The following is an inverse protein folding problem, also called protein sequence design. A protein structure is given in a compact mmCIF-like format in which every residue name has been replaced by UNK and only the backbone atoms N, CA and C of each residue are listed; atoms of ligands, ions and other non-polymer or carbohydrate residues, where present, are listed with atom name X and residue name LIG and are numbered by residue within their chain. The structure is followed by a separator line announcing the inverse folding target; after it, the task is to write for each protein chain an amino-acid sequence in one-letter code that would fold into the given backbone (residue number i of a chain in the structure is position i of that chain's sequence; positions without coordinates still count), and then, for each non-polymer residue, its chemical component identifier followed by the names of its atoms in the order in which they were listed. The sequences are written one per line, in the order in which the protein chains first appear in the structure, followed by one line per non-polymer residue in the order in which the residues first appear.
data_IF_401726590514
#
_entry.id   IF_401726590514
#
_cell.length_a   1.000
_cell.length_b   1.000
_cell.length_c   1.000
_cell.angle_alpha   90.00
_cell.angle_beta   90.00
_cell.angle_gamma   90.00
#
_symmetry.space_group_name_H-M   'P 1'
#
loop_
_entity.id
_entity.type
_entity.pdbx_description
1 polymer ?
#
# COMPACT_ATOMS: atom_id res chain seq x y z
N UNK A 1 19.43 24.09 -12.78
CA UNK A 1 19.30 23.47 -14.36
C UNK A 1 18.82 21.92 -14.01
N UNK A 2 17.67 21.76 -13.96
CA UNK A 2 17.47 20.10 -14.30
C UNK A 2 17.38 19.79 -15.04
N UNK A 3 18.68 18.48 -15.26
CA UNK A 3 18.79 17.75 -16.24
C UNK A 3 17.04 16.99 -16.79
N UNK A 4 16.87 17.36 -18.39
CA UNK A 4 15.37 16.90 -18.64
C UNK A 4 15.50 15.25 -18.25
N UNK A 5 14.47 14.81 -17.68
CA UNK A 5 14.41 13.08 -17.99
C UNK A 5 14.86 12.88 -19.44
N UNK A 6 15.47 11.63 -19.50
CA UNK A 6 15.60 10.57 -20.77
C UNK A 6 14.49 10.39 -21.04
N UNK A 7 14.18 10.43 -22.61
CA UNK A 7 12.96 10.03 -23.27
C UNK A 7 12.89 8.69 -23.30
N UNK A 8 11.22 8.18 -23.62
CA UNK A 8 11.43 6.64 -23.93
C UNK A 8 12.32 6.03 -24.72
N UNK A 9 12.73 6.86 -26.02
CA UNK A 9 13.88 6.46 -26.53
C UNK A 9 14.89 6.62 -26.31
N UNK A 10 15.71 7.41 -25.02
CA UNK A 10 16.78 7.13 -24.97
C UNK A 10 16.65 6.45 -24.39
N UNK A 11 15.91 5.53 -22.94
CA UNK A 11 15.95 4.68 -22.16
C UNK A 11 15.62 2.99 -23.24
N UNK A 12 15.50 2.94 -24.16
CA UNK A 12 15.21 1.98 -25.27
C UNK A 12 17.09 2.01 -25.75
N UNK A 13 17.53 2.85 -26.11
CA UNK A 13 18.91 3.02 -26.46
C UNK A 13 19.66 2.28 -25.10
N UNK A 14 19.36 3.37 -24.37
CA UNK A 14 20.23 2.56 -22.98
C UNK A 14 19.92 0.92 -23.09
N UNK A 15 19.03 0.46 -23.38
CA UNK A 15 18.18 -0.98 -22.69
C UNK A 15 19.22 -2.42 -23.88
N UNK A 16 19.37 -1.73 -25.24
CA UNK A 16 19.89 -2.12 -26.02
C UNK A 16 21.37 -2.30 -25.99
N UNK A 17 22.19 -1.50 -25.62
CA UNK A 17 23.28 -1.24 -24.73
C UNK A 17 23.88 -2.38 -23.95
N UNK A 18 22.37 -2.75 -22.70
CA UNK A 18 22.87 -4.22 -21.43
C UNK A 18 23.04 -5.06 -21.47
N UNK A 19 24.22 -5.36 -21.46
CA UNK A 19 24.15 -7.30 -22.01
C UNK A 19 23.67 -7.78 -21.08
N UNK A 20 23.90 -6.96 -19.62
CA UNK A 20 23.79 -8.19 -18.60
C UNK A 20 23.17 -7.70 -17.03
N UNK A 21 22.25 -8.09 -16.16
CA UNK A 21 21.45 -6.95 -15.47
C UNK A 21 21.23 -8.18 -14.48
N UNK A 22 21.30 -7.95 -12.85
CA UNK A 22 21.82 -8.39 -11.77
C UNK A 22 19.91 -8.87 -11.45
N UNK A 23 19.35 -7.90 -11.73
CA UNK A 23 17.76 -8.12 -11.61
C UNK A 23 16.95 -7.45 -12.33
N UNK A 24 16.19 -8.25 -12.67
CA UNK A 24 15.02 -8.19 -13.60
C UNK A 24 13.81 -8.33 -13.07
N UNK A 25 12.84 -6.59 -12.31
CA UNK A 25 11.63 -6.83 -11.91
C UNK A 25 10.34 -6.98 -13.34
N UNK A 26 9.31 -7.36 -13.03
CA UNK A 26 8.39 -7.69 -13.76
C UNK A 26 7.29 -7.21 -13.43
N UNK A 27 6.91 -5.75 -14.01
CA UNK A 27 5.48 -5.39 -13.54
C UNK A 27 5.87 -3.78 -12.66
N UNK A 28 5.10 -3.57 -13.35
CA UNK A 28 5.16 -1.33 -13.20
C UNK A 28 3.81 -1.53 -12.33
N UNK A 29 3.51 -2.16 -11.51
CA UNK A 29 2.25 -1.77 -10.21
C UNK A 29 3.25 -0.95 -8.80
N UNK A 30 2.85 -0.72 -7.38
CA UNK A 30 3.17 -0.47 -6.42
C UNK A 30 4.22 -1.36 -6.07
N UNK A 31 4.14 -2.78 -5.71
CA UNK A 31 5.14 -3.64 -5.66
C UNK A 31 6.37 -3.08 -6.23
N UNK A 32 6.12 -3.82 -7.54
CA UNK A 32 7.55 -3.43 -8.54
C UNK A 32 8.03 -2.30 -8.49
N UNK A 33 7.05 -1.01 -8.63
CA UNK A 33 8.09 0.22 -8.52
C UNK A 33 8.09 0.30 -6.92
N UNK A 34 8.29 -0.17 -6.05
CA UNK A 34 8.76 -0.05 -4.55
C UNK A 34 9.48 -1.01 -4.44
N UNK A 35 9.87 -1.97 -4.98
CA UNK A 35 11.48 -2.65 -5.42
C UNK A 35 12.24 -2.21 -5.99
N UNK A 36 11.97 -1.47 -7.21
CA UNK A 36 12.49 -1.25 -7.71
C UNK A 36 13.75 0.22 -7.20
N UNK A 37 12.35 0.92 -6.64
CA UNK A 37 12.87 2.35 -6.37
C UNK A 37 14.16 1.49 -4.87
N UNK A 38 13.85 0.71 -3.85
CA UNK A 38 14.71 0.09 -3.20
C UNK A 38 15.71 -0.30 -3.56
N UNK A 39 15.94 -0.72 -4.34
CA UNK A 39 16.74 -1.54 -5.10
C UNK A 39 17.86 -0.26 -5.27
N UNK A 40 17.09 0.53 -6.16
CA UNK A 40 18.20 1.49 -6.53
C UNK A 40 18.81 2.52 -5.50
N UNK A 41 18.63 2.74 -4.75
CA UNK A 41 18.51 3.55 -3.12
C UNK A 41 19.57 2.33 -2.64
N UNK A 42 19.74 1.40 -2.78
CA UNK A 42 21.33 0.84 -2.42
C UNK A 42 22.15 0.13 -3.46
N UNK A 43 21.73 1.18 -4.92
CA UNK A 43 23.09 0.96 -5.78
C UNK A 43 22.87 -0.25 -6.16
N UNK A 44 21.97 -1.28 -6.33
CA UNK A 44 21.79 -2.35 -7.27
C UNK A 44 21.21 -1.86 -8.53
N UNK A 45 21.57 -2.62 -9.29
CA UNK A 45 21.62 -2.54 -11.02
C UNK A 45 20.25 -3.50 -11.13
N UNK A 46 19.29 -2.80 -11.93
CA UNK A 46 17.97 -3.32 -11.93
C UNK A 46 17.22 -2.77 -13.20
N UNK A 47 16.34 -3.55 -13.61
CA UNK A 47 15.51 -3.05 -15.19
C UNK A 47 13.98 -3.59 -14.65
N UNK A 48 12.67 -2.48 -14.76
CA UNK A 48 11.76 -2.47 -14.64
C UNK A 48 11.22 -2.58 -15.67
N UNK A 49 10.83 -3.20 -16.42
CA UNK A 49 9.46 -4.00 -17.47
C UNK A 49 8.22 -4.26 -17.43
N UNK A 50 7.39 -3.53 -17.69
CA UNK A 50 6.07 -3.45 -17.77
C UNK A 50 5.59 -3.51 -18.90
N UNK A 51 4.26 -4.35 -18.94
CA UNK A 51 3.80 -4.14 -20.55
C UNK A 51 2.99 -3.73 -20.84
N UNK A 52 2.25 -2.95 -20.05
CA UNK A 52 1.19 -1.98 -20.34
C UNK A 52 1.62 -0.92 -20.39
N UNK A 53 0.95 0.04 -19.64
CA UNK A 53 1.11 1.55 -19.00
C UNK A 53 1.56 1.30 -17.56
N UNK A 54 2.12 1.77 -16.63
CA UNK A 54 2.46 2.07 -15.09
C UNK A 54 1.06 2.00 -14.47
N UNK A 55 0.89 0.86 -13.59
CA UNK A 55 0.09 1.16 -12.23
C UNK A 55 -0.98 0.67 -13.46
N UNK A 56 -0.90 -0.08 -14.39
CA UNK A 56 -2.58 -0.15 -14.99
C UNK A 56 -3.20 -1.52 -14.90
N UNK A 57 -2.49 -2.44 -13.72
CA UNK A 57 -3.12 -3.50 -13.27
C UNK A 57 -3.93 -3.14 -11.58
N UNK A 58 -3.65 -4.07 -11.43
CA UNK A 58 -4.38 -4.03 -9.60
C UNK A 58 -4.09 -2.72 -8.82
N UNK A 59 -3.28 -2.15 -9.01
CA UNK A 59 -2.92 -0.52 -8.61
C UNK A 59 -3.79 0.55 -9.35
N UNK A 60 -3.91 0.20 -10.15
CA UNK A 60 -5.44 1.41 -11.26
C UNK A 60 -6.45 1.36 -10.49
N UNK A 61 -7.00 0.68 -9.38
CA UNK A 61 -8.11 0.41 -9.33
C UNK A 61 -8.57 -0.19 -7.82
N UNK A 62 -7.49 0.70 -6.66
CA UNK A 62 -7.81 0.28 -5.32
C UNK A 62 -8.91 0.94 -4.73
N UNK A 63 -8.98 0.65 -3.69
CA UNK A 63 -10.15 1.43 -2.85
C UNK A 63 -9.71 2.70 -2.19
N UNK A 64 -8.36 2.89 -2.51
CA UNK A 64 -7.93 4.23 -2.37
C UNK A 64 -7.49 4.43 -0.74
N UNK A 65 -7.94 3.77 -0.01
CA UNK A 65 -7.63 3.27 1.23
C UNK A 65 -6.63 2.51 1.71
N UNK A 66 -5.10 3.68 2.28
CA UNK A 66 -4.12 2.50 2.73
C UNK A 66 -4.72 2.77 4.42
N UNK A 67 -5.08 1.06 4.51
CA UNK A 67 -5.33 0.93 6.54
C UNK A 67 -4.31 -0.19 6.82
N UNK A 68 -4.34 -0.07 7.83
CA UNK A 68 -3.23 -0.86 9.18
C UNK A 68 -3.80 -1.78 9.16
N UNK A 69 -4.81 -2.41 8.69
CA UNK A 69 -5.42 -4.21 8.89
C UNK A 69 -6.10 -4.03 9.87
N UNK A 70 -6.40 -2.95 11.06
CA UNK A 70 -7.22 -3.20 12.23
C UNK A 70 -8.16 -4.75 12.21
N UNK A 71 -8.78 -5.11 10.93
CA UNK A 71 -9.89 -6.27 11.11
C UNK A 71 -8.37 -7.69 11.61
N UNK A 72 -7.55 -7.09 11.28
CA UNK A 72 -6.24 -8.60 11.24
C UNK A 72 -6.27 -8.78 12.47
N UNK A 73 -6.42 -7.79 13.87
CA UNK A 73 -6.22 -7.98 15.23
C UNK A 73 -7.04 -8.90 15.51
N UNK A 74 -8.49 -9.27 14.99
CA UNK A 74 -9.28 -10.22 15.53
C UNK A 74 -9.30 -11.94 15.21
N UNK A 75 -8.15 -12.14 14.09
CA UNK A 75 -7.11 -13.19 13.72
C UNK A 75 -5.83 -13.53 14.27
N UNK A 76 -5.33 -13.15 15.32
CA UNK A 76 -4.32 -12.72 16.57
C UNK A 76 -3.20 -12.36 15.15
N UNK A 77 -3.20 -11.52 13.90
CA UNK A 77 -2.07 -11.36 13.12
C UNK A 77 -1.46 -10.10 13.53
N UNK A 78 -1.19 -10.07 14.52
CA UNK A 78 -0.39 -8.80 14.94
C UNK A 78 0.84 -8.08 14.52
N UNK A 79 1.73 -9.21 13.87
CA UNK A 79 2.53 -8.34 12.69
C UNK A 79 2.42 -8.00 12.01
N UNK A 80 1.29 -8.31 11.30
CA UNK A 80 0.86 -7.50 9.65
C UNK A 80 0.36 -6.63 9.98
N UNK A 81 -0.75 -6.33 11.35
CA UNK A 81 -0.90 -5.38 11.44
C UNK A 81 0.07 -4.06 11.99
N UNK A 82 0.92 -4.68 12.77
CA UNK A 82 2.54 -3.54 13.18
C UNK A 82 2.94 -2.96 11.19
N UNK A 83 3.26 -3.92 10.68
CA UNK A 83 4.27 -3.99 10.00
C UNK A 83 3.29 -2.55 8.55
N UNK A 84 1.79 -3.55 8.61
CA UNK A 84 0.86 -1.80 7.49
C UNK A 84 0.53 -0.67 8.32
N UNK A 85 0.76 -1.13 9.72
CA UNK A 85 0.38 0.54 10.34
C UNK A 85 1.17 1.49 10.18
N UNK A 86 2.96 0.77 10.37
CA UNK A 86 4.10 0.91 10.06
C UNK A 86 4.41 1.89 8.68
N UNK A 87 4.23 1.25 7.22
CA UNK A 87 3.75 1.31 6.23
C UNK A 87 3.17 2.55 5.58
N UNK A 88 1.93 2.56 6.39
CA UNK A 88 0.90 3.60 6.64
C UNK A 88 1.32 4.85 7.09
N UNK A 89 2.49 4.65 7.79
CA UNK A 89 2.74 6.14 8.45
C UNK A 89 4.00 6.44 7.93
N UNK A 90 4.89 6.13 7.20
CA UNK A 90 5.66 6.12 6.37
C UNK A 90 5.37 6.82 5.20
N UNK A 91 4.01 6.56 4.58
CA UNK A 91 3.71 7.30 3.32
C UNK A 91 3.09 8.45 3.87
N UNK A 92 2.31 8.69 4.80
CA UNK A 92 1.50 9.89 5.11
C UNK A 92 3.08 11.04 5.44
N UNK A 93 3.78 10.29 6.01
CA UNK A 93 4.98 11.58 6.05
C UNK A 93 5.96 11.90 4.59
N UNK A 94 6.22 10.81 3.89
CA UNK A 94 6.55 10.66 2.33
C UNK A 94 6.05 11.10 1.57
N UNK A 95 5.27 10.95 1.52
CA UNK A 95 3.80 11.26 0.27
C UNK A 95 2.42 11.98 0.84
N UNK A 96 2.96 13.09 1.78
CA UNK A 96 2.05 13.75 2.30
C UNK A 96 1.03 14.77 1.21
N UNK A 97 1.61 15.06 -0.14
CA UNK A 97 1.00 15.57 -0.87
C UNK A 97 0.14 14.49 -1.45
N UNK A 98 0.20 13.27 -1.76
CA UNK A 98 -0.94 12.32 -1.99
C UNK A 98 -1.71 11.67 -0.94
N UNK A 99 -1.02 11.48 0.30
CA UNK A 99 -1.75 10.71 1.33
C UNK A 99 -1.90 11.41 2.60
N UNK A 100 -3.32 11.55 2.60
CA UNK A 100 -3.75 12.50 4.05
C UNK A 100 -4.61 11.05 4.89
N UNK A 101 -5.11 11.62 6.27
CA UNK A 101 -5.63 11.09 7.22
C UNK A 101 -6.94 10.70 6.85
N UNK A 102 -7.60 9.79 7.08
CA UNK A 102 -9.17 9.32 7.15
C UNK A 102 -9.54 8.89 7.92
N UNK A 103 -10.54 9.72 8.47
CA UNK A 103 -11.44 9.30 9.94
C UNK A 103 -12.75 8.00 9.21
N UNK A 104 -12.34 7.05 9.93
CA UNK A 104 -13.58 6.06 9.92
C UNK A 104 -13.93 6.10 11.45
N UNK A 105 -15.51 5.65 10.84
CA UNK A 105 -16.57 5.75 12.27
C UNK A 105 -17.33 4.69 12.10
N UNK A 106 -17.14 3.43 13.43
CA UNK A 106 -17.54 2.46 13.70
C UNK A 106 -18.87 2.84 14.59
N UNK A 107 -20.11 2.24 14.13
CA UNK A 107 -21.36 2.44 15.04
C UNK A 107 -21.26 0.93 15.84
N UNK A 108 -21.47 1.13 16.92
CA UNK A 108 -21.45 0.21 17.56
C UNK A 108 -23.03 -0.25 18.51
N UNK A 109 -23.74 -1.51 18.43
CA UNK A 109 -25.01 -1.31 18.81
C UNK A 109 -24.71 -2.22 20.06
N UNK A 110 -23.82 -2.75 20.88
CA UNK A 110 -24.17 -3.77 21.68
C UNK A 110 -22.51 -3.44 23.13
N UNK A 111 -23.15 -2.87 24.28
CA UNK A 111 -21.84 -2.66 25.21
C UNK A 111 -20.60 -3.92 25.41
N UNK A 112 -21.10 -4.87 25.55
CA UNK A 112 -19.97 -6.35 25.53
C UNK A 112 -20.39 -7.65 24.53
N UNK A 113 -20.71 -7.39 23.08
CA UNK A 113 -21.60 -7.86 22.57
C UNK A 113 -19.69 -8.50 22.16
N UNK A 114 -19.51 -9.82 21.40
CA UNK A 114 -18.47 -10.69 21.07
C UNK A 114 -17.30 -10.32 22.11
N UNK A 115 -17.46 -10.13 23.31
CA UNK A 115 -16.31 -10.80 24.50
C UNK A 115 -15.91 -11.79 24.25
N UNK A 116 -17.26 -12.82 24.61
CA UNK A 116 -16.99 -14.34 24.78
C UNK A 116 -16.30 -14.67 23.42
N UNK A 117 -16.71 -14.86 22.39
CA UNK A 117 -16.06 -15.00 20.98
C UNK A 117 -14.64 -14.39 20.64
N UNK A 118 -14.55 -13.02 21.27
CA UNK A 118 -13.18 -12.71 21.03
C UNK A 118 -12.04 -13.49 21.90
N UNK A 119 -12.54 -13.70 23.34
CA UNK A 119 -11.56 -14.58 24.15
C UNK A 119 -11.26 -15.60 23.92
N UNK A 120 -12.49 -16.22 22.75
CA UNK A 120 -12.39 -17.74 22.77
C UNK A 120 -11.16 -17.88 21.32
N UNK A 121 -11.34 -16.60 20.12
CA UNK A 121 -10.37 -16.42 19.13
C UNK A 121 -8.90 -16.01 19.63
N UNK A 122 -8.68 -15.24 20.15
CA UNK A 122 -7.22 -15.09 21.27
C UNK A 122 -6.91 -16.44 21.57
N UNK A 123 -7.56 -17.17 22.28
CA UNK A 123 -7.14 -18.40 22.55
C UNK A 123 -6.76 -19.66 21.64
N UNK A 124 -7.02 -19.46 20.13
CA UNK A 124 -7.06 -19.84 19.12
C UNK A 124 -8.27 -20.83 18.89
N UNK A 125 -8.97 -21.08 19.35
CA UNK A 125 -10.35 -21.57 19.84
C UNK A 125 -11.42 -21.04 18.51
N UNK A 126 -11.94 -22.11 17.25
CA UNK A 126 -12.97 -21.23 16.68
C UNK A 126 -14.46 -20.56 17.40
N UNK A 127 -14.42 -19.58 16.80
CA UNK A 127 -15.88 -18.72 17.38
C UNK A 127 -16.33 -17.67 16.10
N UNK A 128 -17.52 -17.87 16.12
CA UNK A 128 -17.91 -16.93 14.90
C UNK A 128 -18.12 -15.39 15.95
N UNK A 129 -17.65 -14.36 15.66
CA UNK A 129 -17.95 -13.19 16.02
C UNK A 129 -18.86 -12.73 15.33
N UNK A 130 -20.29 -12.35 15.76
CA UNK A 130 -21.45 -12.27 14.83
C UNK A 130 -21.90 -10.15 15.21
N UNK A 131 -21.58 -9.97 16.53
CA UNK A 131 -21.40 -8.79 16.32
C UNK A 131 -20.23 -8.27 17.62
N UNK A 132 -19.72 -7.04 17.73
CA UNK A 132 -18.64 -6.48 18.51
C UNK A 132 -18.83 -5.34 19.21
N UNK A 133 -18.61 -5.58 20.28
CA UNK A 133 -19.20 -4.65 21.52
C UNK A 133 -18.51 -3.48 21.99
N UNK A 134 -18.16 -2.63 22.40
CA UNK A 134 -17.99 -1.36 22.61
C UNK A 134 -16.12 -1.70 23.79
N UNK A 135 -16.43 -2.93 24.12
CA UNK A 135 -15.24 -2.94 24.70
C UNK A 135 -14.13 -3.39 24.10
N UNK A 136 -14.55 -4.57 23.41
CA UNK A 136 -13.94 -5.27 22.24
C UNK A 136 -12.99 -4.56 21.27
N UNK A 137 -14.10 -3.74 20.42
CA UNK A 137 -14.17 -2.43 19.78
C UNK A 137 -12.63 -1.36 20.62
N UNK A 138 -13.05 -0.73 21.34
CA UNK A 138 -12.20 -0.06 22.46
C UNK A 138 -10.57 -0.73 22.81
N UNK A 139 -10.73 -1.73 23.16
CA UNK A 139 -9.60 -2.57 23.67
C UNK A 139 -8.77 -2.57 22.05
N UNK A 140 -9.35 -3.01 20.84
CA UNK A 140 -8.44 -3.41 19.32
C UNK A 140 -8.00 -2.23 18.81
N UNK A 141 -8.88 -0.69 19.07
CA UNK A 141 -8.63 0.22 18.40
C UNK A 141 -6.91 0.68 19.02
N UNK A 142 -6.86 0.70 20.79
CA UNK A 142 -6.89 1.12 21.94
C UNK A 142 -4.99 0.47 21.33
N UNK A 143 -5.01 -0.76 21.07
CA UNK A 143 -3.72 -1.76 20.62
C UNK A 143 -3.90 -1.13 19.51
N UNK A 144 -4.44 -0.71 18.40
CA UNK A 144 -3.93 -0.05 17.04
C UNK A 144 -3.47 1.12 17.44
N UNK A 145 -3.80 2.01 18.08
CA UNK A 145 -2.85 3.34 18.15
C UNK A 145 -1.56 2.71 18.75
N UNK A 146 -1.82 1.83 19.54
CA UNK A 146 -0.23 2.02 20.35
C UNK A 146 0.87 1.18 19.30
N UNK A 147 0.73 0.56 18.02
CA UNK A 147 1.07 -0.27 16.84
C UNK A 147 1.68 1.12 15.92
N UNK A 148 0.40 1.91 15.93
CA UNK A 148 0.54 3.09 15.14
C UNK A 148 1.88 4.09 16.34
N UNK A 149 1.89 4.10 16.97
CA UNK A 149 2.90 5.64 17.97
C UNK A 149 4.41 5.38 17.55
N UNK A 150 5.03 4.35 16.86
CA UNK A 150 6.10 4.79 16.49
C UNK A 150 5.45 5.40 14.93
N UNK A 151 6.72 7.01 15.13
CA UNK A 151 6.53 8.41 14.13
C UNK A 151 4.74 8.23 14.27
N UNK A 152 4.12 8.81 15.17
CA UNK A 152 2.78 9.01 14.97
C UNK A 152 2.37 10.39 14.40
N UNK A 153 1.64 9.91 13.28
CA UNK A 153 1.34 10.82 12.78
C UNK A 153 -0.45 11.00 12.12
N UNK A 154 -0.83 10.52 13.11
CA UNK A 154 -2.60 10.49 13.36
C UNK A 154 -2.94 10.61 14.83
N UNK A 155 -4.12 11.18 14.43
CA UNK A 155 -4.74 11.12 15.88
C UNK A 155 -5.39 10.27 16.34
N UNK A 156 -6.12 10.02 17.87
CA UNK A 156 -5.91 8.93 18.58
C UNK A 156 -7.16 8.38 17.57
N UNK A 157 -7.83 7.46 18.26
CA UNK A 157 -8.93 6.73 18.46
C UNK A 157 -9.77 7.32 19.32
N UNK A 158 -11.21 7.70 19.10
CA UNK A 158 -12.49 8.46 19.88
C UNK A 158 -13.63 7.38 20.18
N UNK A 159 -13.80 7.74 21.62
CA UNK A 159 -15.40 6.78 21.82
C UNK A 159 -16.70 7.95 21.55
N UNK A 160 -17.47 8.15 20.39
CA UNK A 160 -17.99 9.26 20.43
C UNK A 160 -19.84 9.02 21.32
N UNK A 161 -20.43 9.48 21.71
CA UNK A 161 -21.16 9.35 22.23
C UNK A 161 -22.52 9.64 21.60
N UNK A 162 -23.74 8.53 21.71
CA UNK A 162 -24.98 8.52 20.56
C UNK A 162 -25.13 9.51 19.96
N UNK A 163 -25.64 10.55 21.22
CA UNK A 163 -26.41 11.69 20.81
C UNK A 163 -25.22 13.17 19.90
N UNK A 164 -24.50 13.02 20.13
CA UNK A 164 -22.77 13.55 19.22
C UNK A 164 -22.65 13.14 17.89
N UNK A 165 -22.60 11.87 17.69
CA UNK A 165 -22.19 11.15 16.42
C UNK A 165 -24.01 11.14 15.86
N UNK A 166 -25.18 11.32 15.67
CA UNK A 166 -26.30 11.36 15.09
C UNK A 166 -26.48 12.60 15.07
N UNK A 167 -25.94 13.63 15.93
CA UNK A 167 -26.21 15.47 15.55
C UNK A 167 -25.33 15.32 13.96
N UNK A 168 -23.61 14.49 13.83
CA UNK A 168 -22.90 14.93 13.19
C UNK A 168 -23.51 13.93 12.09
N UNK A 169 -24.02 13.36 11.99
CA UNK A 169 -23.96 12.34 11.27
C UNK A 169 -25.42 11.63 11.05
N UNK A 170 -26.56 12.58 10.72
CA UNK A 170 -27.86 12.17 11.08
C UNK A 170 -28.66 11.25 10.61
N UNK A 171 -28.34 10.62 9.28
CA UNK A 171 -28.62 9.16 8.60
C UNK A 171 -27.81 7.64 9.27
N UNK A 172 -27.23 7.78 10.22
CA UNK A 172 -26.54 6.75 10.93
C UNK A 172 -27.97 5.94 11.40
N UNK A 173 -27.87 4.80 11.85
CA UNK A 173 -28.65 3.76 12.57
C UNK A 173 -28.87 4.12 14.06
N UNK A 174 -30.31 4.90 13.87
CA UNK A 174 -30.82 5.40 15.53
C UNK A 174 -30.40 4.53 17.07
N UNK A 175 -30.57 3.21 16.45
CA UNK A 175 -30.26 1.75 17.11
C UNK A 175 -28.72 1.74 18.23
N UNK A 176 -27.79 2.64 17.16
CA UNK A 176 -26.09 2.20 17.63
C UNK A 176 -26.38 3.12 19.45
N UNK A 177 -25.57 2.61 20.46
CA UNK A 177 -25.30 2.49 21.58
C UNK A 177 -23.91 3.56 22.14
N UNK A 178 -23.29 3.83 21.09
CA UNK A 178 -22.19 4.39 21.13
C UNK A 178 -21.28 3.81 19.52
N UNK A 179 -20.57 5.41 19.10
CA UNK A 179 -19.90 5.17 18.06
C UNK A 179 -18.31 5.11 18.52
N UNK A 180 -17.51 4.55 17.79
CA UNK A 180 -15.70 4.85 17.97
C UNK A 180 -15.12 5.31 16.27
N UNK A 181 -14.75 6.34 16.68
CA UNK A 181 -13.65 7.10 15.48
C UNK A 181 -12.14 6.39 15.69
N UNK A 182 -12.02 6.13 14.31
CA UNK A 182 -10.22 5.76 14.22
C UNK A 182 -9.50 6.41 12.81
N UNK A 183 -8.38 5.92 12.74
CA UNK A 183 -7.60 6.55 11.87
C UNK A 183 -6.95 5.45 10.65
N UNK A 184 -7.45 5.95 9.02
CA UNK A 184 -6.83 5.16 8.36
C UNK A 184 -5.85 6.20 7.43
N UNK A 185 -5.50 6.00 5.94
CA UNK A 185 -5.11 6.55 5.57
C UNK A 185 -6.16 6.55 3.95
N UNK A 186 -5.94 7.84 2.90
CA UNK A 186 -6.44 7.87 2.17
C UNK A 186 -5.52 8.19 1.30
N UNK A 187 -5.61 7.52 0.08
CA UNK A 187 -4.60 8.08 -1.18
C UNK A 187 -5.08 8.59 -2.38
N UNK A 188 -4.60 9.78 -2.86
CA UNK A 188 -5.87 10.60 -3.99
C UNK A 188 -5.56 10.18 -5.17
N UNK A 189 -4.39 10.09 -5.34
CA UNK A 189 -3.79 9.45 -7.01
C UNK A 189 -2.06 8.57 -6.91
N UNK A 190 -2.77 7.09 -6.62
CA UNK A 190 -1.85 6.43 -6.49
C UNK A 190 -0.89 5.70 -7.83
N UNK A 191 -1.55 6.26 -9.03
CA UNK A 191 -1.05 6.33 -10.07
C UNK A 191 0.03 7.20 -10.17
N UNK A 192 -0.02 8.09 -9.59
CA UNK A 192 1.28 9.46 -9.13
C UNK A 192 2.42 8.39 -8.47
N UNK A 193 1.99 8.33 -7.47
CA UNK A 193 2.81 7.50 -6.44
C UNK A 193 3.69 6.85 -7.64
N UNK A 194 3.10 5.62 -8.35
CA UNK A 194 3.46 4.73 -8.46
C UNK A 194 4.66 5.58 -9.59
N UNK A 195 4.24 6.32 -10.36
CA UNK A 195 5.71 7.52 -11.45
C UNK A 195 6.09 7.74 -10.51
N UNK A 196 6.09 8.62 -9.32
CA UNK A 196 7.32 8.93 -8.71
C UNK A 196 8.34 7.96 -8.10
N UNK A 197 7.82 6.69 -7.58
CA UNK A 197 9.05 6.23 -7.31
C UNK A 197 9.82 5.97 -8.63
N UNK A 198 9.33 5.05 -9.42
CA UNK A 198 10.36 4.93 -10.99
C UNK A 198 11.28 6.04 -11.08
N UNK A 199 10.98 7.33 -10.83
CA UNK A 199 11.48 8.74 -11.04
C UNK A 199 12.71 8.68 -9.81
N UNK A 200 12.20 8.12 -8.66
CA UNK A 200 13.19 8.59 -7.53
C UNK A 200 14.08 7.34 -7.49
N UNK A 201 13.64 6.12 -8.21
CA UNK A 201 14.53 4.97 -8.15
C UNK A 201 15.64 5.26 -9.59
N UNK A 202 15.43 5.48 -10.61
CA UNK A 202 16.26 6.08 -11.79
C UNK A 202 17.10 7.45 -11.14
N UNK A 203 16.84 8.50 -10.92
CA UNK A 203 17.25 9.11 -9.84
C UNK A 203 18.16 8.44 -8.91
N UNK A 204 17.99 7.81 -8.59
CA UNK A 204 18.91 7.16 -7.25
C UNK A 204 20.29 6.67 -7.51
N UNK A 205 19.89 6.21 -8.58
CA UNK A 205 21.14 4.74 -9.53
C UNK A 205 20.42 5.31 -10.89
N UNK A 206 21.55 5.94 -11.87
CA UNK A 206 21.20 6.54 -12.98
C UNK A 206 20.98 5.68 -14.25
N UNK A 207 21.82 4.15 -13.76
CA UNK A 207 22.35 3.25 -14.82
C UNK A 207 20.77 1.85 -14.50
N UNK A 208 19.65 2.31 -13.80
CA UNK A 208 18.77 2.07 -13.44
C UNK A 208 17.46 2.32 -14.51
N UNK A 209 16.68 1.18 -14.87
CA UNK A 209 15.42 1.45 -16.68
C UNK A 209 14.53 0.85 -16.04
N UNK A 210 13.25 2.05 -15.49
CA UNK A 210 12.04 1.62 -15.44
C UNK A 210 11.19 1.93 -17.01
N UNK A 211 10.88 0.95 -17.95
CA UNK A 211 10.06 1.21 -18.72
C UNK A 211 8.22 0.46 -19.10
N UNK A 212 7.57 1.39 -19.35
CA UNK A 212 6.50 0.71 -20.02
C UNK A 212 6.75 0.00 -21.37
N UNK A 213 5.48 -0.39 -21.77
CA UNK A 213 5.04 -0.96 -22.85
C UNK A 213 6.30 -1.85 -23.03
N UNK A 214 7.05 -2.74 -22.46
CA UNK A 214 8.18 -3.49 -22.53
C UNK A 214 7.68 -4.81 -21.44
N UNK A 215 7.42 -5.86 -22.86
CA UNK A 215 7.11 -6.84 -21.74
C UNK A 215 7.90 -7.99 -21.90
N UNK A 216 7.73 -8.80 -21.37
CA UNK A 216 8.55 -9.87 -20.55
C UNK A 216 8.16 -11.13 -20.95
N UNK A 217 8.63 -11.87 -22.29
CA UNK A 217 8.14 -12.87 -22.74
C UNK A 217 8.60 -14.43 -22.18
N UNK A 218 9.99 -14.62 -21.94
CA UNK A 218 10.46 -15.94 -21.72
C UNK A 218 11.62 -15.47 -20.45
N UNK A 219 11.81 -16.64 -19.60
CA UNK A 219 13.45 -16.63 -19.63
C UNK A 219 13.77 -18.28 -19.76
N UNK A 220 14.89 -18.31 -20.52
CA UNK A 220 16.12 -20.02 -20.81
C UNK A 220 16.77 -20.05 -20.21
N UNK A 221 17.65 -20.75 -18.93
CA UNK A 221 18.45 -20.58 -18.53
C UNK A 221 18.66 -19.04 -17.86
N UNK A 222 19.26 -18.63 -18.49
CA UNK A 222 19.83 -16.86 -17.93
C UNK A 222 19.56 -16.15 -18.72
N UNK A 223 18.84 -16.11 -19.99
CA UNK A 223 18.54 -15.35 -21.10
C UNK A 223 17.31 -14.65 -20.85
N UNK A 224 17.22 -13.60 -20.70
CA UNK A 224 15.73 -13.44 -20.78
C UNK A 224 14.94 -12.43 -21.81
N UNK A 225 14.17 -12.37 -22.68
CA UNK A 225 13.33 -12.25 -23.59
C UNK A 225 12.71 -11.25 -23.42
N UNK A 226 12.78 -10.30 -23.72
CA UNK A 226 12.01 -8.78 -23.35
C UNK A 226 11.60 -8.00 -24.40
N UNK A 227 10.53 -7.73 -24.75
CA UNK A 227 9.64 -7.19 -26.50
C UNK A 227 9.36 -5.64 -26.10
N UNK A 228 9.41 -4.85 -26.67
CA UNK A 228 8.71 -3.56 -26.91
C UNK A 228 7.39 -3.70 -27.65
N UNK A 229 6.16 -3.24 -26.42
CA UNK A 229 4.93 -3.46 -27.36
C UNK A 229 4.45 -2.93 -28.50
N UNK A 230 4.96 -1.48 -28.59
CA UNK A 230 4.73 -0.39 -29.57
C UNK A 230 5.78 -0.69 -30.88
N UNK A 231 7.04 -1.08 -31.00
CA UNK A 231 8.06 -1.56 -32.06
C UNK A 231 7.78 -2.98 -32.55
N UNK A 232 7.52 -3.90 -31.77
CA UNK A 232 7.93 -5.17 -31.59
C UNK A 232 8.94 -5.68 -31.57
N UNK A 233 10.17 -4.50 -31.48
CA UNK A 233 11.68 -5.24 -31.25
C UNK A 233 11.69 -5.93 -29.90
N UNK A 234 13.03 -6.92 -29.87
CA UNK A 234 13.40 -7.78 -28.84
C UNK A 234 14.62 -7.73 -28.67
N UNK A 235 14.39 -7.88 -27.00
CA UNK A 235 15.73 -7.42 -26.31
C UNK A 235 16.18 -9.13 -25.73
N UNK A 236 17.50 -9.62 -26.00
CA UNK A 236 17.74 -10.59 -25.08
C UNK A 236 19.05 -9.60 -24.05
N UNK A 237 18.91 -10.27 -22.88
CA UNK A 237 19.25 -10.28 -21.61
C UNK A 237 20.11 -11.06 -20.80
N UNK A 238 21.06 -11.40 -19.99
CA UNK A 238 21.67 -12.26 -19.29
C UNK A 238 21.73 -11.61 -17.76
#
# INVERSE_FOLDING_TARGET
MTASEPTREARLAALRSIGHVPVLIVGGGINGMGTFRDLSLQGVDCILAEQGDFCSGASRAPSRMIHGGLKYLETGEFRLVRESAAERNRLLCNAAHYVSPLEMIIPIHSWFGGVVPALRKFLRRPAKITERGALVIKLGLWLYDLYGALNRVMPRHRMIARQDILREIPDLDPSLKIAASYYDAWITSPERLVVELALDGMAANPGNIALNHLRFNRVTGNQVELQDVESGEVFSLT
#
